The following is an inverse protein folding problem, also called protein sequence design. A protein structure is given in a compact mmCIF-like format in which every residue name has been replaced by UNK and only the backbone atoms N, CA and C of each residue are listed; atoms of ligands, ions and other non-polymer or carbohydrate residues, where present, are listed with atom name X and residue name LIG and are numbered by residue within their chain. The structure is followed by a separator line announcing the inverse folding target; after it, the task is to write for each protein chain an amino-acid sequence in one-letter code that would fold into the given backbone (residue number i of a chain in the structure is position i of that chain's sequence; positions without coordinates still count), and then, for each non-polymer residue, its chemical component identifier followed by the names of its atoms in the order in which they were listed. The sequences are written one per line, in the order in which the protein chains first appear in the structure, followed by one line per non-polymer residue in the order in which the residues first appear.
data_IF_740541592262
#
_entry.id   IF_740541592262
#
_cell.length_a   1.000
_cell.length_b   1.000
_cell.length_c   1.000
_cell.angle_alpha   90.00
_cell.angle_beta   90.00
_cell.angle_gamma   90.00
#
_symmetry.space_group_name_H-M   'P 1'
#
loop_
_entity.id
_entity.type
_entity.pdbx_description
1 polymer ?
#
# COMPACT_ATOMS: atom_id res chain seq x y z
N UNK A 1 -30.34 1.58 7.73
CA UNK A 1 -27.86 1.25 7.96
C UNK A 1 -28.28 2.40 8.78
N UNK A 2 -27.67 1.97 9.96
CA UNK A 2 -26.79 3.81 10.59
C UNK A 2 -25.39 3.70 9.95
N UNK A 3 -25.37 4.73 9.45
CA UNK A 3 -23.99 5.46 8.64
C UNK A 3 -22.95 6.27 9.41
N UNK A 4 -23.33 5.54 10.46
CA UNK A 4 -22.31 6.68 11.25
C UNK A 4 -20.87 6.41 11.39
N UNK A 5 -20.24 8.05 10.69
CA UNK A 5 -19.30 7.82 10.18
C UNK A 5 -17.94 7.91 11.25
N UNK A 6 -17.26 7.08 10.74
CA UNK A 6 -15.99 5.86 11.93
C UNK A 6 -15.21 7.86 11.85
N UNK A 7 -15.04 8.02 13.18
CA UNK A 7 -14.08 8.84 13.22
C UNK A 7 -13.12 8.63 12.85
N UNK A 8 -11.93 8.58 11.83
CA UNK A 8 -10.83 8.48 11.43
C UNK A 8 -9.50 8.92 12.22
N UNK A 9 -8.71 8.38 12.81
CA UNK A 9 -7.72 8.61 13.84
C UNK A 9 -6.88 9.23 12.43
N UNK A 10 -6.06 10.87 12.69
CA UNK A 10 -4.82 11.28 12.65
C UNK A 10 -3.42 10.61 12.65
N UNK A 11 -3.00 10.20 11.69
CA UNK A 11 -1.58 9.79 11.97
C UNK A 11 -0.56 10.83 11.51
N UNK A 12 0.60 11.07 12.13
CA UNK A 12 1.87 11.81 11.73
C UNK A 12 2.67 10.98 10.64
N UNK A 13 3.77 12.04 10.06
CA UNK A 13 4.59 11.01 9.39
C UNK A 13 5.70 10.60 9.89
N UNK A 14 6.10 11.10 10.93
CA UNK A 14 7.11 10.32 11.87
C UNK A 14 6.45 8.65 12.00
N UNK A 15 5.15 8.64 12.33
CA UNK A 15 4.82 7.48 12.69
C UNK A 15 4.92 6.35 11.55
N UNK A 16 4.06 6.71 10.47
CA UNK A 16 4.23 6.15 8.96
C UNK A 16 5.61 5.91 8.87
N UNK A 17 6.73 6.75 9.06
CA UNK A 17 8.47 6.59 8.45
C UNK A 17 8.65 5.68 9.83
N UNK A 18 8.61 5.33 11.13
CA UNK A 18 9.01 4.80 11.93
C UNK A 18 8.55 3.12 11.46
N UNK A 19 6.84 2.88 11.62
CA UNK A 19 6.92 2.41 11.02
C UNK A 19 6.91 1.40 9.42
N UNK A 20 7.50 2.25 8.51
CA UNK A 20 8.20 1.58 7.67
C UNK A 20 9.70 1.00 7.39
N UNK A 21 10.06 1.76 8.55
CA UNK A 21 11.23 1.26 8.63
C UNK A 21 11.82 -0.47 10.26
N UNK A 22 10.85 -0.18 10.56
CA UNK A 22 10.60 -1.36 11.36
C UNK A 22 10.16 -2.47 10.72
N UNK A 23 8.78 -2.11 9.35
CA UNK A 23 8.61 -3.57 8.65
C UNK A 23 9.45 -3.97 7.52
N UNK A 24 11.22 -2.69 7.30
CA UNK A 24 12.32 -3.12 6.93
C UNK A 24 12.53 -4.67 7.96
N UNK A 25 12.94 -4.66 8.85
CA UNK A 25 13.43 -5.39 9.58
C UNK A 25 12.80 -6.71 10.56
N UNK A 26 10.74 -6.54 10.32
CA UNK A 26 10.59 -8.14 10.36
C UNK A 26 8.98 -7.26 10.22
N UNK A 27 8.72 -7.93 9.14
CA UNK A 27 7.90 -7.40 8.47
C UNK A 27 5.95 -8.47 8.79
N UNK A 28 6.67 -9.01 10.02
CA UNK A 28 5.17 -9.48 10.62
C UNK A 28 3.86 -8.48 11.35
N UNK A 29 3.11 -8.10 10.32
CA UNK A 29 2.07 -7.40 10.45
C UNK A 29 1.57 -7.14 12.00
N UNK A 30 1.19 -8.64 12.63
CA UNK A 30 0.93 -8.64 13.71
C UNK A 30 1.65 -7.97 14.89
N UNK A 31 3.27 -8.14 15.33
CA UNK A 31 4.03 -7.38 15.89
C UNK A 31 3.90 -6.12 15.14
N UNK A 32 3.87 -5.36 14.23
CA UNK A 32 3.31 -3.68 13.81
C UNK A 32 2.02 -3.33 14.27
N UNK A 33 1.28 -4.07 14.63
CA UNK A 33 -0.11 -3.82 14.97
C UNK A 33 0.14 -3.40 16.72
N UNK A 34 0.69 -4.45 16.99
CA UNK A 34 1.41 -4.47 18.67
C UNK A 34 2.23 -3.26 19.10
N UNK A 35 3.40 -2.71 18.06
CA UNK A 35 4.40 -2.31 18.79
C UNK A 35 3.55 -0.42 18.03
N UNK A 36 3.08 -0.24 17.48
CA UNK A 36 2.86 1.11 17.10
C UNK A 36 1.03 1.35 17.16
N UNK A 37 0.24 0.31 18.23
CA UNK A 37 -1.39 0.58 18.10
C UNK A 37 -2.33 1.18 17.09
N UNK A 38 -2.05 0.41 16.22
CA UNK A 38 -2.52 0.54 14.50
C UNK A 38 -2.99 -0.57 14.07
N UNK A 39 -4.49 -0.21 13.73
CA UNK A 39 -5.10 -1.48 13.06
C UNK A 39 -4.32 -1.80 12.20
N UNK A 40 -4.76 -3.12 11.80
CA UNK A 40 -3.92 -4.39 11.23
C UNK A 40 -4.34 -3.82 9.81
N UNK A 41 -5.45 -3.54 9.09
CA UNK A 41 -5.73 -2.47 7.80
C UNK A 41 -4.86 -1.62 7.39
N UNK A 42 -5.29 -0.47 8.09
CA UNK A 42 -4.01 0.83 8.30
C UNK A 42 -2.72 0.25 8.10
N UNK A 43 -1.76 -0.79 8.83
CA UNK A 43 -0.48 -1.12 8.67
C UNK A 43 -0.71 -1.07 7.28
N UNK A 44 -1.80 -2.29 6.67
CA UNK A 44 -1.53 -3.02 5.93
C UNK A 44 -1.76 -1.97 4.36
N UNK A 45 -2.32 -0.85 4.25
CA UNK A 45 -2.63 0.59 3.55
C UNK A 45 -1.30 1.02 3.56
N UNK A 46 -0.52 1.51 4.68
CA UNK A 46 0.64 2.60 5.00
C UNK A 46 1.85 1.55 4.34
N UNK A 47 1.95 0.32 4.36
CA UNK A 47 2.93 -1.04 3.63
C UNK A 47 2.39 -0.91 1.87
N UNK A 48 1.64 -0.52 1.09
CA UNK A 48 1.21 -0.30 0.10
C UNK A 48 1.50 1.05 -0.43
N UNK A 49 1.42 2.22 0.75
CA UNK A 49 1.69 3.46 -0.06
C UNK A 49 2.83 3.55 0.22
N UNK A 50 3.81 2.46 0.18
CA UNK A 50 5.46 2.78 0.90
C UNK A 50 6.15 3.74 -0.22
N UNK A 51 6.14 3.38 -1.58
CA UNK A 51 6.44 4.37 -2.61
C UNK A 51 6.37 5.84 -2.62
N UNK A 52 4.67 6.13 -2.42
CA UNK A 52 3.93 7.48 -2.36
C UNK A 52 5.05 7.89 -0.91
N UNK A 53 4.59 7.58 0.08
CA UNK A 53 5.59 8.30 1.09
C UNK A 53 7.14 8.55 1.13
N UNK A 54 7.93 7.54 0.73
CA UNK A 54 8.98 7.96 0.37
C UNK A 54 9.26 9.07 -0.61
N UNK A 55 8.49 8.88 -1.55
CA UNK A 55 8.46 10.09 -2.97
C UNK A 55 7.95 11.59 -2.55
N UNK A 56 6.71 11.58 -1.64
CA UNK A 56 6.51 12.69 -0.67
C UNK A 56 7.62 13.62 0.04
N UNK A 57 8.28 12.97 0.88
CA UNK A 57 9.30 13.12 1.57
C UNK A 57 10.65 13.55 1.08
N UNK A 58 10.84 13.23 -0.29
CA UNK A 58 11.79 13.22 -1.08
C UNK A 58 11.17 14.56 -2.07
N UNK A 59 10.29 14.81 -2.41
CA UNK A 59 9.94 15.61 -2.65
C UNK A 59 9.70 17.46 -2.22
N UNK A 60 9.88 16.71 -1.10
CA UNK A 60 9.33 18.03 0.08
C UNK A 60 8.25 18.73 -0.39
N UNK A 61 7.38 17.92 -0.79
CA UNK A 61 5.76 19.11 -1.13
C UNK A 61 4.83 19.08 -0.27
N UNK A 62 4.55 20.25 -0.04
CA UNK A 62 3.74 20.62 0.54
C UNK A 62 2.44 19.30 0.46
N UNK A 63 2.18 19.36 1.54
CA UNK A 63 0.71 18.40 1.96
C UNK A 63 0.02 18.73 1.78
N UNK A 64 -1.06 19.59 1.15
CA UNK A 64 -1.65 20.17 0.70
C UNK A 64 -1.97 19.76 -0.92
N UNK A 65 -0.98 19.77 -1.99
CA UNK A 65 -0.75 18.72 -3.21
C UNK A 65 -1.06 17.54 -3.01
N UNK A 66 -0.14 16.86 -1.90
CA UNK A 66 -0.22 15.27 -1.93
C UNK A 66 -1.68 15.20 -1.71
N UNK A 67 -2.12 15.50 -0.58
CA UNK A 67 -3.50 15.07 -0.31
C UNK A 67 -4.32 15.45 -1.45
N UNK A 68 -4.21 16.17 -2.52
CA UNK A 68 -4.84 16.43 -3.45
C UNK A 68 -4.73 15.51 -4.50
N UNK A 69 -3.62 14.93 -4.92
CA UNK A 69 -3.18 14.02 -5.42
C UNK A 69 -3.75 12.48 -4.87
N UNK A 70 -3.40 12.35 -3.94
CA UNK A 70 -4.17 11.11 -3.34
C UNK A 70 -5.75 10.93 -3.45
N UNK A 71 -6.42 12.46 -3.10
CA UNK A 71 -7.62 11.92 -3.48
C UNK A 71 -8.16 11.51 -4.98
N UNK A 72 -7.71 12.60 -5.59
CA UNK A 72 -7.93 12.01 -7.36
C UNK A 72 -7.68 10.92 -7.65
N UNK A 73 -6.33 10.69 -7.11
CA UNK A 73 -5.40 8.88 -7.61
C UNK A 73 -6.85 7.49 -6.97
N UNK A 74 -7.20 8.25 -6.08
CA UNK A 74 -8.59 7.16 -5.42
C UNK A 74 -9.72 6.85 -5.87
N UNK A 75 -10.02 8.22 -6.81
CA UNK A 75 -11.51 8.07 -7.44
C UNK A 75 -11.13 7.70 -9.05
N UNK A 76 -9.87 7.69 -9.37
CA UNK A 76 -9.38 6.89 -10.63
C UNK A 76 -8.99 5.26 -10.65
N UNK A 77 -8.38 4.74 -9.63
CA UNK A 77 -8.42 3.65 -9.44
C UNK A 77 -9.31 2.89 -9.32
N UNK A 78 -10.69 3.29 -8.66
CA UNK A 78 -11.71 2.67 -8.14
C UNK A 78 -12.76 2.07 -9.81
N UNK A 79 -12.32 3.08 -10.74
CA UNK A 79 -13.15 3.23 -11.71
C UNK A 79 -12.08 2.63 -12.56
N UNK A 80 -10.90 1.93 -12.58
CA UNK A 80 -9.99 0.88 -13.06
C UNK A 80 -9.76 -0.81 -12.94
N UNK A 81 -10.38 -0.91 -11.68
CA UNK A 81 -10.53 -2.48 -11.04
C UNK A 81 -11.63 -3.13 -11.46
N UNK A 82 -12.95 -2.69 -11.43
CA UNK A 82 -13.93 -3.35 -12.31
C UNK A 82 -13.75 -3.62 -13.93
N UNK A 83 -13.04 -3.66 -14.38
CA UNK A 83 -12.72 -4.01 -15.91
C UNK A 83 -11.75 -4.90 -15.62
N UNK A 84 -10.54 -4.73 -15.03
CA UNK A 84 -9.49 -5.55 -14.83
C UNK A 84 -10.10 -6.80 -14.42
N UNK A 85 -10.90 -7.27 -13.70
CA UNK A 85 -11.33 -8.65 -12.68
C UNK A 85 -12.22 -9.53 -13.46
N UNK A 86 -12.69 -8.70 -14.86
CA UNK A 86 -13.40 -9.40 -15.45
C UNK A 86 -12.13 -10.23 -16.65
N UNK A 87 -11.21 -9.36 -17.07
CA UNK A 87 -10.38 -10.24 -18.14
C UNK A 87 -9.66 -10.91 -17.68
N UNK A 88 -8.59 -10.74 -16.36
CA UNK A 88 -7.66 -11.74 -16.23
C UNK A 88 -8.10 -12.83 -14.88
N UNK A 89 -9.04 -13.35 -15.19
CA UNK A 89 -9.12 -14.68 -14.67
C UNK A 89 -7.85 -15.47 -14.23
N UNK A 90 -7.63 -15.93 -12.90
CA UNK A 90 -6.69 -16.78 -12.06
C UNK A 90 -5.61 -17.56 -13.30
N UNK A 91 -4.72 -16.96 -13.22
CA UNK A 91 -3.20 -17.68 -13.27
C UNK A 91 -1.91 -17.05 -13.98
N UNK A 92 -1.43 -16.26 -13.90
CA UNK A 92 -0.49 -15.39 -14.20
C UNK A 92 0.95 -15.64 -13.24
N UNK A 93 0.66 -16.38 -12.04
CA UNK A 93 1.53 -17.20 -11.49
C UNK A 93 2.84 -17.87 -11.93
N UNK A 94 1.98 -18.93 -12.88
CA UNK A 94 2.69 -19.96 -13.49
C UNK A 94 3.79 -20.03 -14.66
N UNK A 95 3.36 -18.92 -15.27
CA UNK A 95 4.24 -18.87 -16.98
C UNK A 95 6.01 -18.36 -16.76
N UNK A 96 5.78 -17.06 -16.02
CA UNK A 96 6.61 -16.55 -15.89
C UNK A 96 8.13 -17.34 -14.64
N UNK A 97 8.18 -18.52 -13.83
CA UNK A 97 8.57 -19.49 -13.07
C UNK A 97 9.47 -20.58 -14.45
N UNK A 98 8.67 -20.86 -15.44
CA UNK A 98 8.68 -21.80 -16.07
C UNK A 98 9.80 -21.28 -17.65
N UNK A 99 9.94 -19.75 -17.65
CA UNK A 99 10.79 -19.48 -18.48
C UNK A 99 11.98 -19.21 -17.75
N UNK A 100 12.32 -19.32 -16.78
CA UNK A 100 14.02 -18.71 -15.73
C UNK A 100 14.44 -20.40 -15.64
N UNK A 101 14.27 -21.65 -15.93
CA UNK A 101 14.40 -22.22 -15.79
C UNK A 101 15.65 -23.01 -16.97
N UNK A 102 14.59 -22.91 -18.52
CA UNK A 102 14.86 -23.39 -19.78
C UNK A 102 16.21 -22.88 -19.84
N UNK A 103 17.06 -21.46 -19.84
CA UNK A 103 18.11 -20.71 -20.02
C UNK A 103 19.08 -20.92 -19.15
N UNK A 104 19.15 -21.62 -18.19
CA UNK A 104 20.30 -22.27 -16.85
C UNK A 104 21.07 -22.97 -17.85
N UNK A 105 20.27 -23.85 -18.39
CA UNK A 105 20.91 -25.61 -19.01
C UNK A 105 21.45 -24.81 -20.97
N UNK A 106 22.57 -24.55 -20.60
CA UNK A 106 23.17 -24.42 -22.10
C UNK A 106 24.50 -23.53 -21.89
#
# INVERSE_FOLDING_TARGET
MNTSRRKLRSITLDTKLKVLRTAKENNHKSYLTRNFDLPRSTIQSLLRAKSKILQAIKSGSNPFLILLFLCLSFIVEDRADKNARRRFGRNTRCRILKKASTVAIN
#
